data_IF_347306378316
#
_entry.id   IF_347306378316
#
_cell.length_a   1.000
_cell.length_b   1.000
_cell.length_c   1.000
_cell.angle_alpha   90.00
_cell.angle_beta   90.00
_cell.angle_gamma   90.00
#
_symmetry.space_group_name_H-M   'P 1'
#
loop_
_entity.id
_entity.type
_entity.pdbx_description
1 polymer ?
#
# COMPACT_ATOMS: atom_id res chain seq x y z
N UNK A 1 5.04 11.99 -11.87
CA UNK A 1 6.01 13.07 -11.66
C UNK A 1 5.50 14.33 -11.83
N UNK A 2 5.46 15.06 -10.79
CA UNK A 2 5.07 16.40 -10.89
C UNK A 2 3.54 16.66 -10.08
N UNK A 3 3.13 15.84 -9.52
CA UNK A 3 1.92 16.38 -8.65
C UNK A 3 2.29 16.79 -7.30
N UNK A 4 3.61 16.33 -6.84
CA UNK A 4 3.95 16.72 -5.49
C UNK A 4 4.71 18.40 -5.31
N UNK A 5 4.87 18.97 -6.03
CA UNK A 5 5.15 20.35 -6.15
C UNK A 5 4.10 21.40 -6.14
N UNK A 6 2.78 21.35 -5.75
CA UNK A 6 1.55 22.00 -6.20
C UNK A 6 1.05 22.34 -4.15
N UNK A 7 1.35 21.26 -3.29
CA UNK A 7 0.90 21.05 -2.08
C UNK A 7 1.77 21.21 -1.25
N UNK A 8 3.22 20.77 -1.53
CA UNK A 8 4.09 20.56 -0.31
C UNK A 8 3.97 19.13 0.25
N UNK A 9 3.52 18.32 -0.16
CA UNK A 9 3.11 16.99 0.29
C UNK A 9 4.37 15.73 0.01
N UNK A 10 4.63 14.96 1.13
CA UNK A 10 5.53 13.78 1.33
C UNK A 10 5.59 12.92 -0.16
N UNK A 11 6.44 13.02 -1.07
CA UNK A 11 6.83 11.69 -1.87
C UNK A 11 6.99 10.50 -1.29
N UNK A 12 6.36 9.08 -1.65
CA UNK A 12 6.43 8.09 -1.43
C UNK A 12 6.82 7.28 -3.50
N UNK A 13 7.49 6.34 -3.14
CA UNK A 13 8.06 5.57 -4.50
C UNK A 13 8.52 4.10 -3.58
N UNK A 14 7.94 3.29 -4.66
CA UNK A 14 8.96 1.42 -3.76
C UNK A 14 10.38 1.38 -4.66
N UNK A 15 10.85 0.43 -3.80
CA UNK A 15 12.02 -0.11 -4.37
C UNK A 15 11.48 -1.37 -4.59
N UNK A 16 12.57 -2.00 -5.34
CA UNK A 16 12.49 -3.97 -6.07
C UNK A 16 13.73 -4.50 -5.44
N UNK A 17 14.91 -3.20 -5.45
CA UNK A 17 16.52 -4.08 -4.80
C UNK A 17 17.21 -3.06 -3.45
N UNK A 18 18.08 -3.75 -3.41
CA UNK A 18 18.65 -3.10 -1.97
C UNK A 18 19.76 -1.75 -2.58
N UNK A 19 20.24 -1.94 -4.05
CA UNK A 19 20.82 -0.95 -4.24
C UNK A 19 20.27 0.62 -4.36
N UNK A 20 19.09 0.63 -4.84
CA UNK A 20 18.03 1.56 -4.96
C UNK A 20 17.82 2.68 -3.55
N UNK A 21 17.44 1.40 -3.05
CA UNK A 21 17.21 2.27 -0.92
C UNK A 21 18.35 3.32 -1.00
N UNK A 22 19.52 3.81 -0.67
CA UNK A 22 20.35 4.60 -0.85
C UNK A 22 19.81 5.85 -2.19
N UNK A 23 19.40 5.92 -3.13
CA UNK A 23 19.70 7.15 -4.19
C UNK A 23 18.20 7.25 -3.88
N UNK A 24 17.27 6.28 -3.92
CA UNK A 24 15.83 7.00 -3.35
C UNK A 24 15.60 7.51 -1.86
N UNK A 25 16.36 7.16 -1.33
CA UNK A 25 16.43 7.95 0.00
C UNK A 25 16.70 9.57 -0.02
N UNK A 26 17.29 9.98 -1.12
CA UNK A 26 17.68 10.98 -1.39
C UNK A 26 16.43 12.23 -1.60
N UNK A 27 15.43 11.05 -2.51
CA UNK A 27 14.91 12.32 -2.93
C UNK A 27 13.45 11.91 -2.20
N UNK A 28 13.40 11.04 -1.57
CA UNK A 28 11.83 10.56 -1.39
C UNK A 28 11.58 10.84 0.35
N UNK A 29 10.49 11.25 0.74
CA UNK A 29 10.39 11.12 2.56
C UNK A 29 10.02 9.56 2.82
N UNK A 30 9.07 8.44 1.78
CA UNK A 30 8.71 7.14 2.16
C UNK A 30 9.15 6.47 1.39
N UNK A 31 9.87 5.32 1.75
CA UNK A 31 10.21 4.12 0.50
C UNK A 31 9.34 3.02 0.89
N UNK A 32 8.45 2.69 0.10
CA UNK A 32 7.69 1.67 -0.20
C UNK A 32 8.62 0.63 -0.20
N UNK A 33 7.89 -0.94 0.54
CA UNK A 33 8.23 -2.35 -0.04
C UNK A 33 7.27 -2.82 -0.17
N UNK A 34 7.32 -3.18 -1.65
CA UNK A 34 6.10 -3.90 -2.30
C UNK A 34 5.53 -5.53 -1.70
N UNK A 35 4.26 -5.89 -1.23
CA UNK A 35 4.07 -6.81 -0.95
C UNK A 35 4.70 -7.82 -0.95
N UNK A 36 4.76 -8.61 -2.25
CA UNK A 36 5.75 -9.93 -2.59
C UNK A 36 6.91 -9.49 -1.86
N UNK A 37 7.65 -9.00 -1.27
CA UNK A 37 9.00 -8.51 -1.16
C UNK A 37 9.18 -8.39 0.56
N UNK A 38 8.04 -8.17 1.03
CA UNK A 38 8.09 -7.47 2.68
C UNK A 38 8.56 -8.65 3.56
N UNK A 39 9.04 -9.90 2.69
CA UNK A 39 10.11 -10.82 4.01
C UNK A 39 11.54 -10.43 3.32
N UNK A 40 11.71 -9.60 2.06
CA UNK A 40 13.03 -9.81 2.11
C UNK A 40 14.06 -8.86 2.56
N UNK A 41 14.27 -9.69 3.72
CA UNK A 41 15.53 -8.91 4.96
C UNK A 41 16.43 -8.06 4.31
N UNK A 42 16.98 -7.72 3.52
CA UNK A 42 18.41 -7.28 2.70
C UNK A 42 17.51 -5.74 2.20
N UNK A 43 16.45 -6.11 1.47
CA UNK A 43 15.66 -4.72 1.12
C UNK A 43 15.50 -4.19 2.36
N UNK A 44 14.61 -4.70 3.09
CA UNK A 44 13.96 -4.08 4.53
C UNK A 44 14.97 -3.27 4.92
N UNK A 45 16.20 -3.62 5.55
CA UNK A 45 17.46 -3.18 5.85
C UNK A 45 18.14 -1.89 5.44
N UNK A 46 18.11 -2.50 3.50
CA UNK A 46 18.57 -0.87 2.81
C UNK A 46 17.87 0.16 2.92
N UNK A 47 16.46 -0.10 3.28
CA UNK A 47 15.61 0.92 3.25
C UNK A 47 15.67 1.57 4.52
N UNK A 48 15.04 0.38 5.63
CA UNK A 48 15.62 1.42 6.87
C UNK A 48 16.74 1.91 7.52
N UNK A 49 17.73 1.54 6.77
CA UNK A 49 19.15 2.27 6.76
C UNK A 49 18.90 3.53 6.56
N UNK A 50 18.78 4.10 5.33
CA UNK A 50 18.15 5.82 5.33
C UNK A 50 18.17 6.60 6.12
N UNK A 51 17.13 5.95 7.02
CA UNK A 51 16.35 6.60 8.24
C UNK A 51 15.04 7.58 7.44
N UNK A 52 14.56 7.08 6.23
CA UNK A 52 13.21 7.54 6.08
C UNK A 52 12.17 6.45 6.68
N UNK A 53 11.36 7.26 6.29
CA UNK A 53 9.66 6.11 6.60
C UNK A 53 9.61 5.33 5.85
N UNK A 54 9.63 3.81 6.46
CA UNK A 54 9.41 3.02 5.51
C UNK A 54 8.22 2.41 5.84
N UNK A 55 7.18 2.44 4.41
CA UNK A 55 5.61 1.82 4.58
C UNK A 55 6.28 0.57 3.89
N UNK A 56 5.65 -0.81 4.51
CA UNK A 56 5.16 -2.17 3.97
C UNK A 56 4.16 -2.57 3.74
N UNK A 57 3.77 -2.92 2.73
CA UNK A 57 2.78 -3.33 1.64
C UNK A 57 2.94 -4.92 2.60
N UNK A 58 1.89 -5.38 3.63
CA UNK A 58 1.61 -6.96 3.64
C UNK A 58 1.43 -7.84 2.30
N UNK A 59 1.87 -8.66 2.35
CA UNK A 59 1.63 -9.86 1.65
C UNK A 59 0.36 -10.91 1.83
N UNK A 60 -0.07 -11.02 0.61
CA UNK A 60 -1.27 -11.85 0.57
C UNK A 60 -1.59 -13.09 1.11
N UNK A 61 -0.26 -13.69 1.84
CA UNK A 61 -0.25 -14.59 2.22
C UNK A 61 0.03 -14.63 3.84
N UNK A 62 0.38 -13.21 4.08
CA UNK A 62 0.41 -13.18 5.99
C UNK A 62 -1.29 -12.48 6.56
N UNK A 63 -0.92 -12.96 7.95
CA UNK A 63 -2.38 -12.53 8.71
C UNK A 63 -1.23 -10.83 9.11
N UNK A 64 -2.25 -9.82 9.80
CA UNK A 64 -2.19 -8.81 10.32
C UNK A 64 -1.14 -8.88 11.57
N UNK A 65 -0.98 -9.89 11.92
CA UNK A 65 0.20 -10.18 13.66
C UNK A 65 1.31 -10.32 12.73
N UNK A 66 1.63 -10.89 11.39
CA UNK A 66 2.94 -11.54 11.34
C UNK A 66 3.40 -10.27 10.39
N UNK A 67 2.78 -9.15 10.19
CA UNK A 67 4.01 -7.89 10.32
C UNK A 67 4.49 -7.42 10.82
N UNK A 68 4.52 -8.13 12.34
CA UNK A 68 5.59 -7.66 13.22
C UNK A 68 6.85 -8.00 12.92
N UNK A 69 6.76 -8.93 12.63
CA UNK A 69 8.19 -9.64 11.79
C UNK A 69 9.58 -8.54 10.55
N UNK A 70 8.54 -8.05 9.76
CA UNK A 70 8.95 -7.06 8.67
C UNK A 70 9.16 -5.88 9.99
N UNK A 71 8.07 -5.19 10.32
CA UNK A 71 8.24 -4.23 10.77
C UNK A 71 9.50 -3.91 12.48
N UNK A 72 9.67 -5.17 12.83
CA UNK A 72 11.08 -5.02 14.01
C UNK A 72 12.32 -4.92 13.12
N UNK A 73 12.46 -5.64 11.90
CA UNK A 73 13.52 -5.81 11.60
C UNK A 73 14.19 -4.25 10.90
N UNK A 74 12.99 -3.70 10.06
CA UNK A 74 12.92 -2.28 9.33
C UNK A 74 13.09 -1.27 10.94
N UNK A 75 12.33 -1.45 12.08
CA UNK A 75 12.71 -0.50 13.12
C UNK A 75 14.29 -0.77 13.87
N UNK A 76 14.93 -2.16 13.77
CA UNK A 76 16.11 -2.30 14.39
C UNK A 76 16.91 -2.10 13.66
N UNK A 77 16.68 -1.91 12.39
CA UNK A 77 17.69 -1.55 10.94
C UNK A 77 18.26 -0.22 10.99
N UNK A 78 16.74 0.74 12.00
CA UNK A 78 17.37 2.19 11.88
C UNK A 78 16.24 3.03 11.23
N UNK A 79 15.15 2.37 10.54
CA UNK A 79 14.06 3.39 9.58
C UNK A 79 13.39 4.49 10.62
N UNK A 80 13.48 5.67 10.52
CA UNK A 80 12.92 6.87 11.11
C UNK A 80 11.38 6.39 11.82
N UNK A 81 10.47 6.02 10.85
CA UNK A 81 9.45 5.21 11.12
C UNK A 81 8.73 4.01 10.35
N UNK A 82 8.02 3.42 10.18
CA UNK A 82 7.53 2.00 9.77
C UNK A 82 5.94 2.42 9.70
N UNK A 83 5.58 2.01 8.88
CA UNK A 83 4.12 2.36 8.11
C UNK A 83 3.67 0.35 7.89
N UNK A 84 2.23 0.38 7.72
CA UNK A 84 1.89 -1.07 7.47
C UNK A 84 0.97 -0.71 6.53
N UNK A 85 0.72 -1.90 5.59
CA UNK A 85 -0.29 -1.35 4.34
C UNK A 85 -0.96 -2.71 4.18
N UNK A 86 -2.61 -2.75 4.46
CA UNK A 86 -3.33 -3.67 3.67
C UNK A 86 -3.66 -3.64 2.66
N UNK A 87 -4.03 -4.84 2.01
CA UNK A 87 -4.37 -4.81 0.52
C UNK A 87 -4.58 -6.32 0.37
N UNK A 88 -4.89 -7.29 1.40
CA UNK A 88 -5.89 -8.50 0.78
C UNK A 88 -5.11 -9.67 1.09
N UNK A 89 -5.55 -10.81 1.04
CA UNK A 89 -5.10 -12.11 1.20
C UNK A 89 -5.60 -12.88 -0.13
N UNK A 90 -5.00 -13.70 -0.78
CA UNK A 90 -4.99 -14.57 -1.72
C UNK A 90 -5.11 -15.76 -1.34
N UNK A 91 -6.07 -16.90 -1.70
CA UNK A 91 -7.27 -17.65 -1.43
C UNK A 91 -6.89 -18.73 -2.99
N UNK A 92 -6.85 -18.14 -3.64
CA UNK A 92 -6.17 -19.23 -5.11
C UNK A 92 -7.61 -19.19 -6.00
N UNK A 93 -8.95 -18.11 -5.87
CA UNK A 93 -10.06 -18.22 -6.49
C UNK A 93 -9.62 -16.98 -7.61
N UNK A 94 -9.05 -16.40 -7.76
CA UNK A 94 -8.60 -14.91 -8.52
C UNK A 94 -9.69 -13.83 -7.99
N UNK A 95 -9.21 -13.97 -6.74
CA UNK A 95 -9.97 -12.54 -5.65
C UNK A 95 -9.18 -12.67 -4.57
N UNK A 96 -9.37 -11.56 -4.24
CA UNK A 96 -8.54 -10.95 -3.26
C UNK A 96 -9.66 -10.72 -2.16
N UNK A 97 -9.44 -11.12 -0.25
CA UNK A 97 -10.22 -11.07 0.15
C UNK A 97 -9.57 -10.12 1.47
N UNK A 98 -10.16 -8.74 2.22
CA UNK A 98 -9.56 -8.18 2.58
C UNK A 98 -10.61 -8.95 4.56
N UNK A 99 -9.46 -9.43 5.39
CA UNK A 99 -10.04 -9.39 6.70
C UNK A 99 -9.81 -7.87 7.25
N UNK A 100 -10.42 -7.36 7.55
CA UNK A 100 -10.67 -6.01 8.41
C UNK A 100 -10.16 -5.85 9.70
N UNK A 101 -10.04 -6.95 10.22
CA UNK A 101 -9.63 -7.54 11.70
C UNK A 101 -8.12 -7.42 11.43
N UNK A 102 -7.63 -7.24 10.57
CA UNK A 102 -5.91 -7.30 10.48
C UNK A 102 -5.27 -6.01 10.45
N UNK A 103 -6.64 -5.25 10.32
CA UNK A 103 -6.30 -3.45 10.61
C UNK A 103 -5.83 -2.95 12.49
N UNK A 104 -6.37 -3.42 13.19
CA UNK A 104 -6.22 -3.58 14.58
C UNK A 104 -5.36 -4.12 14.70
N UNK A 105 -5.02 -5.47 14.45
CA UNK A 105 -3.75 -6.43 14.81
C UNK A 105 -2.74 -5.42 14.38
N UNK A 106 -2.35 -4.70 13.20
CA UNK A 106 -1.27 -3.96 12.67
C UNK A 106 -1.39 -2.59 13.24
N UNK A 107 -2.66 -2.03 14.13
CA UNK A 107 -2.39 -1.03 14.85
C UNK A 107 -1.90 -1.40 16.24
N UNK A 108 -1.25 -2.69 16.64
CA UNK A 108 -1.38 -3.26 18.29
C UNK A 108 0.03 -3.37 17.93
N UNK A 109 0.78 -2.62 16.51
CA UNK A 109 2.54 -2.38 16.13
C UNK A 109 2.98 -1.35 15.23
N UNK A 110 1.82 -0.94 14.74
CA UNK A 110 2.89 0.31 14.43
C UNK A 110 1.40 1.51 14.41
N UNK A 111 2.34 2.48 14.44
CA UNK A 111 1.34 4.31 14.89
C UNK A 111 0.53 3.70 13.02
N UNK A 112 0.87 3.99 12.14
CA UNK A 112 0.40 4.16 11.33
C UNK A 112 -0.09 2.55 10.36
N UNK A 113 -1.21 2.58 9.60
CA UNK A 113 -2.07 1.56 9.11
C UNK A 113 -2.49 1.95 7.93
N UNK A 114 -2.38 1.76 6.61
CA UNK A 114 -2.62 2.10 5.86
C UNK A 114 -3.79 1.43 5.02
N UNK A 115 -4.82 1.18 4.37
CA UNK A 115 -5.53 0.39 3.74
C UNK A 115 -5.16 0.80 1.93
N UNK A 116 -4.72 0.05 1.39
CA UNK A 116 -4.62 -0.28 -0.09
C UNK A 116 -5.63 -0.35 -0.77
N UNK A 117 -6.36 0.28 -1.05
CA UNK A 117 -7.76 0.46 -1.37
C UNK A 117 -7.87 -0.09 -2.86
N UNK A 118 -6.83 0.27 -4.17
CA UNK A 118 -6.30 0.00 -5.56
C UNK A 118 -6.36 -1.60 -5.29
N UNK A 119 -5.74 -1.84 -4.84
CA UNK A 119 -5.03 -3.42 -4.73
C UNK A 119 -5.91 -4.18 -3.92
N UNK A 120 -6.83 -3.81 -2.94
CA UNK A 120 -7.36 -5.06 -2.68
C UNK A 120 -8.68 -5.25 -3.57
N UNK A 121 -8.84 -4.65 -4.49
CA UNK A 121 -10.22 -4.71 -5.39
C UNK A 121 -10.07 -5.52 -6.61
N UNK A 122 -7.85 -6.20 -6.68
CA UNK A 122 -7.40 -6.74 -7.96
C UNK A 122 -8.33 -8.09 -7.86
N UNK A 123 -8.64 -8.24 -9.29
CA UNK A 123 -8.71 -10.25 -9.27
C UNK A 123 -7.52 -10.83 -10.31
N UNK A 124 -6.65 -11.16 -9.53
CA UNK A 124 -5.44 -11.80 -9.90
C UNK A 124 -5.75 -12.62 -11.09
N UNK A 125 -5.51 -13.01 -12.51
CA UNK A 125 -5.69 -13.40 -13.61
C UNK A 125 -6.56 -13.38 -13.90
N UNK A 126 -7.93 -13.04 -13.20
CA UNK A 126 -9.32 -12.99 -14.26
C UNK A 126 -9.66 -12.25 -15.52
N UNK A 127 -8.28 -11.65 -16.21
CA UNK A 127 -8.82 -11.06 -17.44
C UNK A 127 -7.78 -11.79 -18.61
N UNK A 128 -8.12 -13.13 -18.63
CA UNK A 128 -7.21 -14.00 -19.51
C UNK A 128 -5.67 -13.65 -19.85
N UNK A 129 -5.40 -13.75 -18.07
CA UNK A 129 -3.77 -13.85 -17.74
C UNK A 129 -3.61 -12.40 -17.27
N UNK A 130 -4.27 -11.11 -17.58
CA UNK A 130 -4.51 -9.62 -16.89
C UNK A 130 -4.61 -10.19 -15.88
N UNK A 131 -4.31 -8.81 -15.19
CA UNK A 131 -5.06 -8.80 -13.60
C UNK A 131 -6.45 -7.87 -14.12
N UNK A 132 -7.71 -8.32 -13.59
CA UNK A 132 -8.71 -7.38 -13.72
C UNK A 132 -8.85 -6.84 -11.98
N UNK A 133 -10.19 -6.14 -11.93
CA UNK A 133 -10.46 -5.55 -10.69
C UNK A 133 -12.45 -4.96 -10.68
N UNK A 134 -11.94 -4.71 -9.56
CA UNK A 134 -13.75 -4.31 -9.36
C UNK A 134 -13.92 -2.80 -8.84
N UNK A 135 -13.18 -1.57 -9.43
CA UNK A 135 -13.23 -0.08 -9.18
C UNK A 135 -14.45 0.30 -8.26
N UNK A 136 -15.72 0.21 -8.31
CA UNK A 136 -16.67 0.32 -7.84
C UNK A 136 -17.04 -0.27 -6.54
N UNK A 137 -15.67 -1.13 -6.07
CA UNK A 137 -15.98 -1.67 -4.57
C UNK A 137 -14.65 -0.43 -3.74
N UNK A 138 -14.15 0.02 -4.42
CA UNK A 138 -12.60 1.16 -3.93
C UNK A 138 -13.79 1.54 -2.38
N UNK A 139 -14.55 2.91 -2.93
CA UNK A 139 -15.25 3.22 -1.91
C UNK A 139 -15.71 2.85 -0.46
N UNK A 140 -16.45 1.62 -1.06
CA UNK A 140 -16.16 0.53 -0.06
C UNK A 140 -15.50 0.22 1.11
N UNK A 141 -14.60 -0.26 0.41
CA UNK A 141 -13.23 -0.52 1.19
C UNK A 141 -12.82 0.29 1.91
N UNK A 142 -12.32 1.63 1.37
CA UNK A 142 -12.20 2.86 2.23
C UNK A 142 -12.87 2.90 3.41
N UNK A 143 -14.01 2.86 2.87
CA UNK A 143 -15.36 3.13 4.70
C UNK A 143 -15.16 2.18 5.30
N UNK A 144 -14.30 1.01 5.05
CA UNK A 144 -14.74 -0.34 5.81
C UNK A 144 -13.58 -0.01 6.72
N UNK A 145 -12.50 0.07 6.01
CA UNK A 145 -11.17 0.18 6.44
C UNK A 145 -11.23 1.40 7.74
N UNK A 146 -11.72 2.31 7.37
CA UNK A 146 -11.95 3.74 8.00
C UNK A 146 -12.44 2.87 9.40
N UNK A 147 -13.88 2.27 9.37
CA UNK A 147 -14.65 1.96 10.67
C UNK A 147 -13.58 0.45 10.83
N UNK A 148 -12.48 0.54 10.98
CA UNK A 148 -12.11 -0.59 11.85
C UNK A 148 -10.90 0.25 11.94
N UNK A 149 -10.94 1.54 11.65
CA UNK A 149 -9.11 2.34 12.26
C UNK A 149 -7.95 2.51 11.21
N UNK A 150 -8.05 2.15 10.20
CA UNK A 150 -7.29 2.44 9.66
C UNK A 150 -7.00 4.31 9.82
N UNK A 151 -6.14 4.46 9.61
CA UNK A 151 -5.60 6.09 9.63
C UNK A 151 -4.64 6.69 8.21
N UNK A 152 -4.20 6.15 6.85
CA UNK A 152 -3.76 5.94 5.93
C UNK A 152 -4.51 5.21 4.76
N UNK A 153 -4.77 5.93 3.64
CA UNK A 153 -5.44 5.27 2.94
C UNK A 153 -4.71 5.34 1.29
N UNK A 154 -4.72 4.33 0.76
CA UNK A 154 -3.61 4.26 -0.70
C UNK A 154 -4.71 4.24 -1.99
N UNK A 155 -4.65 5.21 -2.66
CA UNK A 155 -5.42 4.91 -4.28
C UNK A 155 -4.61 5.46 -5.25
N UNK A 156 -4.85 4.65 -6.04
CA UNK A 156 -4.29 4.96 -8.12
C UNK A 156 -5.32 5.76 -8.58
N UNK A 157 -5.04 6.45 -8.94
CA UNK A 157 -6.16 7.31 -9.64
C UNK A 157 -5.46 8.25 -11.39
N UNK A 158 -6.25 8.03 -12.30
CA UNK A 158 -6.07 8.47 -13.73
C UNK A 158 -7.25 9.20 -14.13
N UNK A 159 -7.11 10.15 -15.08
CA UNK A 159 -8.07 10.80 -15.67
C UNK A 159 -8.92 10.18 -16.88
N UNK A 160 -8.54 8.67 -17.50
CA UNK A 160 -8.95 7.65 -17.84
C UNK A 160 -8.42 6.59 -16.94
N UNK A 161 -8.81 6.13 -16.24
CA UNK A 161 -8.46 4.78 -15.61
C UNK A 161 -8.61 3.56 -16.86
N UNK A 162 -9.75 3.78 -17.94
CA UNK A 162 -9.56 2.40 -19.21
C UNK A 162 -8.54 2.41 -20.22
N UNK A 163 -7.62 3.57 -20.03
CA UNK A 163 -6.60 3.56 -21.24
C UNK A 163 -5.80 3.78 -20.49
N UNK A 164 -5.20 3.18 -19.70
CA UNK A 164 -4.16 3.49 -18.00
C UNK A 164 -3.22 2.47 -18.39
N UNK A 165 -1.96 2.23 -17.95
CA UNK A 165 -0.65 1.55 -18.99
C UNK A 165 -0.89 0.05 -18.32
N UNK A 166 -1.40 0.20 -16.94
CA UNK A 166 -1.60 -1.06 -15.50
C UNK A 166 -2.65 -0.61 -15.02
N UNK A 167 -3.22 -1.55 -14.01
CA UNK A 167 -4.36 -1.96 -13.02
C UNK A 167 -5.42 -0.91 -14.03
N UNK A 168 -6.06 -0.04 -14.66
CA UNK A 168 -7.01 0.49 -15.13
C UNK A 168 -7.83 -0.13 -14.38
N UNK A 169 -8.29 -1.14 -14.34
CA UNK A 169 -9.86 -1.99 -13.98
C UNK A 169 -9.59 -1.52 -11.92
N UNK A 170 -8.97 -1.13 -11.32
CA UNK A 170 -8.91 -1.08 -10.14
C UNK A 170 -8.69 0.43 -9.75
N UNK A 171 -7.94 1.34 -10.72
CA UNK A 171 -8.06 2.89 -10.73
C UNK A 171 -9.51 3.40 -10.54
N UNK A 172 -9.15 4.58 -9.27
CA UNK A 172 -10.41 5.48 -9.46
C UNK A 172 -10.17 6.63 -10.64
N UNK A 173 -11.67 7.39 -11.25
CA UNK A 173 -11.06 8.21 -11.82
C UNK A 173 -10.51 9.19 -10.99
N UNK A 174 -10.07 10.48 -11.18
CA UNK A 174 -9.30 11.35 -10.52
C UNK A 174 -10.46 12.33 -10.07
N UNK A 175 -11.07 12.75 -10.95
CA UNK A 175 -12.52 13.16 -10.60
C UNK A 175 -13.64 12.59 -9.33
N UNK A 176 -13.28 11.31 -9.27
CA UNK A 176 -13.93 10.76 -8.03
C UNK A 176 -13.13 10.94 -6.44
N UNK A 177 -12.43 10.73 -6.69
CA UNK A 177 -10.92 11.17 -5.83
C UNK A 177 -11.73 11.89 -4.29
N UNK A 178 -12.16 12.98 -4.92
CA UNK A 178 -12.49 14.06 -3.86
C UNK A 178 -13.62 13.51 -3.17
N UNK A 179 -14.61 13.42 -3.72
CA UNK A 179 -16.06 12.34 -3.52
C UNK A 179 -15.36 11.14 -2.27
N UNK A 180 -14.89 10.26 -3.02
CA UNK A 180 -14.31 9.32 -2.08
C UNK A 180 -13.64 9.98 -0.64
N UNK A 181 -12.64 10.33 -0.73
CA UNK A 181 -11.84 11.40 0.62
C UNK A 181 -13.26 12.01 1.67
N UNK A 182 -14.00 12.59 1.01
CA UNK A 182 -14.94 13.54 1.66
C UNK A 182 -15.86 12.53 2.22
N UNK A 183 -15.74 11.07 1.82
CA UNK A 183 -16.61 10.29 2.79
C UNK A 183 -15.81 9.62 3.74
N UNK A 184 -14.37 9.35 4.07
CA UNK A 184 -13.94 9.17 5.18
C UNK A 184 -13.21 10.16 6.77
N UNK A 185 -13.63 11.49 6.30
CA UNK A 185 -14.20 12.51 7.44
C UNK A 185 -14.87 12.39 8.01
#
# INVERSE_FOLDING_TARGET
>A
VGSEMCIRDRLLTDIHESCQAAPVGEVVDVIQIPAFLCRQTDLLVAAARTGRTVNIKKAQFLSGEDMRYPYEKAMKAGAGEVWLTERGNMYGYNNLVVDFRNIPDMLGIASTVVMDCTHSVQRPGAAGGKTGGNREFVPAMARAARAFGANGFFFEVHPDPDHALSDGPNMLYLNDLENVIKSLL
#
